data_IF_331735343375
#
_entry.id   IF_331735343375
#
_cell.length_a   1.000
_cell.length_b   1.000
_cell.length_c   1.000
_cell.angle_alpha   90.00
_cell.angle_beta   90.00
_cell.angle_gamma   90.00
#
_symmetry.space_group_name_H-M   'P 1'
#
loop_
_entity.id
_entity.type
_entity.pdbx_description
1 polymer ?
#
# COMPACT_ATOMS: atom_id res chain seq x y z
N UNK A 1 17.03 15.82 1.95
CA UNK A 1 15.80 17.00 2.16
C UNK A 1 15.23 15.72 3.43
N UNK A 2 14.47 16.11 4.56
CA UNK A 2 14.10 15.65 5.73
C UNK A 2 12.67 14.96 5.35
N UNK A 3 12.36 13.36 5.66
CA UNK A 3 11.06 13.01 5.58
C UNK A 3 9.87 13.82 6.18
N UNK A 4 9.04 13.21 5.87
CA UNK A 4 7.46 14.16 6.84
C UNK A 4 7.42 13.42 7.70
N UNK A 5 7.69 13.48 9.32
CA UNK A 5 6.48 13.13 9.58
C UNK A 5 5.17 13.30 10.52
N UNK A 6 4.39 12.03 10.23
CA UNK A 6 2.77 12.47 9.93
C UNK A 6 2.21 12.02 11.44
N UNK A 7 0.95 12.48 11.73
CA UNK A 7 0.16 12.27 12.76
C UNK A 7 -0.48 10.44 12.32
N UNK A 8 -0.79 9.77 13.03
CA UNK A 8 -1.29 8.39 12.77
C UNK A 8 -2.68 8.72 11.91
N UNK A 9 -2.22 7.62 10.16
CA UNK A 9 -3.31 8.18 9.28
C UNK A 9 -3.96 6.75 9.43
N UNK A 10 -5.38 6.70 9.42
CA UNK A 10 -6.04 5.24 8.77
C UNK A 10 -6.15 4.77 7.72
N UNK A 11 -5.69 3.63 7.15
CA UNK A 11 -5.79 3.22 5.85
C UNK A 11 -6.96 2.92 5.77
N UNK A 12 -6.89 3.62 4.57
CA UNK A 12 -8.54 3.32 3.90
C UNK A 12 -8.40 2.56 2.60
N UNK A 13 -9.44 1.55 2.79
CA UNK A 13 -9.36 0.38 1.51
C UNK A 13 -10.62 1.37 0.01
N UNK A 14 -10.30 1.62 -1.01
CA UNK A 14 -10.55 1.75 -2.03
C UNK A 14 -10.89 1.42 -3.32
N UNK A 15 -11.84 1.91 -4.28
CA UNK A 15 -11.91 0.80 -5.45
C UNK A 15 -10.68 1.35 -6.30
N UNK A 16 -10.69 2.58 -6.78
CA UNK A 16 -9.93 3.43 -7.74
C UNK A 16 -8.97 4.35 -6.86
N UNK A 17 -7.32 3.83 -6.85
CA UNK A 17 -7.02 4.95 -5.78
C UNK A 17 -7.07 6.28 -6.64
N UNK A 18 -6.92 6.36 -8.20
CA UNK A 18 -6.75 7.50 -8.63
C UNK A 18 -7.78 8.34 -8.32
N UNK A 19 -9.34 8.07 -8.61
CA UNK A 19 -9.91 8.75 -7.92
C UNK A 19 -9.64 9.46 -6.09
N UNK A 20 -8.62 8.98 -5.79
CA UNK A 20 -8.19 8.86 -4.33
C UNK A 20 -7.01 9.88 -3.81
N UNK A 21 -6.70 10.73 -4.61
CA UNK A 21 -5.44 11.26 -4.36
C UNK A 21 -5.58 12.12 -3.40
N UNK A 22 -6.66 12.66 -3.12
CA UNK A 22 -6.83 13.87 -2.26
C UNK A 22 -7.04 13.27 -0.65
N UNK A 23 -6.92 11.55 -0.66
CA UNK A 23 -7.44 10.95 0.76
C UNK A 23 -6.11 10.03 1.27
N UNK A 24 -4.84 10.95 2.41
CA UNK A 24 -3.88 10.71 2.68
C UNK A 24 -4.08 9.02 3.18
N UNK A 25 -3.32 8.46 2.77
CA UNK A 25 -3.16 6.71 3.20
C UNK A 25 -4.37 6.11 2.48
N UNK A 26 -4.66 6.68 1.72
CA UNK A 26 -6.02 5.35 0.83
C UNK A 26 -4.79 4.71 -0.16
N UNK A 27 -6.05 3.56 0.19
CA UNK A 27 -4.68 2.62 -0.97
C UNK A 27 -5.85 1.57 -1.10
N UNK A 28 -5.28 0.90 -2.54
CA UNK A 28 -6.08 -0.20 -3.51
C UNK A 28 -5.35 -1.24 -3.45
N UNK A 29 -5.77 -2.55 -3.17
CA UNK A 29 -4.85 -4.12 -3.55
C UNK A 29 -4.99 -3.78 -5.04
N UNK A 30 -3.67 -4.53 -5.54
CA UNK A 30 -3.42 -5.01 -6.76
C UNK A 30 -2.98 -6.47 -7.05
N UNK A 31 -3.82 -7.06 -8.05
CA UNK A 31 -4.51 -8.67 -8.34
C UNK A 31 -3.10 -9.23 -9.38
N UNK A 32 -2.29 -9.97 -9.67
CA UNK A 32 -1.15 -10.17 -10.92
C UNK A 32 -1.34 -9.97 -12.00
N UNK A 33 -2.96 -9.65 -12.22
CA UNK A 33 -3.48 -9.54 -14.01
C UNK A 33 -3.73 -8.22 -13.69
N UNK A 34 -3.92 -6.94 -12.84
CA UNK A 34 -4.13 -5.47 -13.12
C UNK A 34 -2.47 -4.86 -13.75
N UNK A 35 -1.65 -5.78 -13.45
CA UNK A 35 0.24 -5.43 -13.69
C UNK A 35 0.19 -5.29 -15.09
N UNK A 36 0.02 -6.24 -16.04
CA UNK A 36 0.17 -6.41 -17.62
C UNK A 36 -1.76 -5.84 -18.31
N UNK A 37 -1.03 -5.61 -19.40
CA UNK A 37 -1.95 -4.84 -20.05
C UNK A 37 -3.40 -6.29 -20.64
N UNK A 38 -2.91 -7.00 -20.53
CA UNK A 38 -3.97 -8.46 -20.77
C UNK A 38 -5.10 -8.52 -19.60
N UNK A 39 -4.22 -8.10 -18.15
CA UNK A 39 -4.64 -8.27 -16.90
C UNK A 39 -5.55 -7.75 -16.16
N UNK A 40 -5.26 -6.80 -16.47
CA UNK A 40 -6.02 -4.83 -16.22
C UNK A 40 -7.48 -5.06 -16.94
N UNK A 41 -7.92 -5.99 -18.22
CA UNK A 41 -8.79 -6.26 -18.32
C UNK A 41 -9.82 -7.05 -17.81
N UNK A 42 -9.20 -8.20 -16.82
CA UNK A 42 -9.34 -9.59 -16.37
C UNK A 42 -9.73 -9.33 -14.91
N UNK A 43 -9.23 -8.20 -13.87
CA UNK A 43 -8.95 -8.10 -12.80
C UNK A 43 -10.24 -7.25 -12.14
N UNK A 44 -11.48 -7.24 -13.21
CA UNK A 44 -12.34 -6.69 -12.79
C UNK A 44 -13.23 -7.96 -12.29
N UNK A 45 -13.25 -8.99 -12.65
CA UNK A 45 -13.80 -10.16 -12.39
C UNK A 45 -13.74 -11.02 -11.28
N UNK A 46 -12.04 -11.10 -10.74
CA UNK A 46 -11.72 -12.29 -10.05
C UNK A 46 -10.78 -11.95 -8.67
N UNK A 47 -11.83 -12.26 -7.92
CA UNK A 47 -10.55 -12.27 -6.37
C UNK A 47 -9.78 -13.16 -6.19
N UNK A 48 -8.75 -12.53 -6.51
CA UNK A 48 -7.55 -13.62 -6.27
C UNK A 48 -7.40 -13.53 -4.71
N UNK A 49 -6.70 -14.99 -4.08
CA UNK A 49 -6.78 -15.03 -2.75
C UNK A 49 -5.48 -14.30 -2.45
N UNK A 50 -4.15 -13.99 -2.53
CA UNK A 50 -3.07 -13.30 -2.52
C UNK A 50 -2.84 -12.16 -3.51
N UNK A 51 -3.24 -10.74 -2.79
CA UNK A 51 -2.76 -9.36 -4.13
C UNK A 51 -0.93 -9.99 -4.54
N UNK A 52 -1.00 -9.36 -6.13
CA UNK A 52 0.26 -9.10 -5.99
C UNK A 52 1.33 -7.61 -5.39
N UNK A 53 0.03 -6.72 -4.71
CA UNK A 53 0.64 -5.60 -4.29
C UNK A 53 -0.25 -5.08 -3.65
N UNK A 54 -0.22 -3.93 -3.73
CA UNK A 54 -0.65 -2.52 -3.36
C UNK A 54 -0.73 -0.90 -3.38
N UNK A 55 -1.12 -0.28 -3.94
CA UNK A 55 -1.43 1.05 -4.37
C UNK A 55 -1.58 2.00 -3.37
N UNK A 56 -0.67 3.04 -2.82
CA UNK A 56 -1.27 4.14 -1.78
C UNK A 56 -1.02 5.26 -2.07
N UNK A 57 -1.75 6.56 -1.27
CA UNK A 57 -1.27 7.69 -1.28
C UNK A 57 -0.38 7.85 -0.17
N UNK A 58 0.27 8.43 -0.10
CA UNK A 58 1.67 9.16 0.78
C UNK A 58 0.29 9.39 2.04
N UNK A 59 0.55 8.85 3.28
CA UNK A 59 0.23 9.63 4.50
C UNK A 59 0.24 10.94 4.52
N UNK A 60 1.68 11.51 4.54
CA UNK A 60 2.15 13.00 4.65
C UNK A 60 0.92 14.02 3.63
N UNK A 61 0.14 13.63 3.00
CA UNK A 61 -0.81 14.20 2.39
C UNK A 61 -0.96 14.87 0.94
N UNK A 62 0.55 14.73 1.02
CA UNK A 62 1.37 15.60 -0.68
C UNK A 62 0.47 15.12 -2.21
N UNK A 63 -0.03 13.78 -2.13
CA UNK A 63 -1.12 13.51 -3.01
C UNK A 63 -0.03 12.70 -3.91
N UNK A 64 0.93 12.48 -3.85
CA UNK A 64 1.70 11.40 -4.82
C UNK A 64 1.84 9.75 -3.94
N UNK A 65 1.12 8.91 -5.16
CA UNK A 65 0.89 7.16 -5.21
C UNK A 65 2.45 6.90 -4.85
N UNK A 66 2.26 5.69 -4.63
CA UNK A 66 3.41 4.15 -4.30
C UNK A 66 2.85 3.56 -4.69
N UNK A 67 3.93 2.41 -5.09
CA UNK A 67 3.34 1.20 -5.08
C UNK A 67 4.38 0.32 -4.24
N UNK A 68 4.00 -0.73 -3.07
CA UNK A 68 4.11 -1.76 -2.54
C UNK A 68 3.95 -3.16 -3.17
N UNK A 69 5.25 -4.10 -3.71
CA UNK A 69 4.90 -5.40 -4.06
C UNK A 69 4.66 -6.21 -2.95
N UNK A 70 3.62 -7.24 -2.47
CA UNK A 70 3.50 -7.99 -1.40
C UNK A 70 4.12 -9.32 -1.63
N UNK A 71 5.04 -9.81 -1.06
CA UNK A 71 5.57 -11.27 -1.12
C UNK A 71 4.65 -12.20 -2.09
N UNK A 72 5.53 -13.19 -2.49
CA UNK A 72 6.09 -13.47 -3.19
C UNK A 72 6.42 -12.53 -4.67
N UNK A 73 7.58 -12.09 -4.41
CA UNK A 73 7.55 -10.78 -5.20
C UNK A 73 8.51 -11.24 -6.47
N UNK A 74 8.15 -11.61 -7.59
CA UNK A 74 9.03 -11.77 -9.19
C UNK A 74 9.36 -11.11 -10.25
N UNK A 75 10.05 -10.45 -10.89
CA UNK A 75 11.66 -11.07 -10.18
C UNK A 75 11.81 -10.23 -8.93
N UNK A 76 13.10 -10.63 -8.00
CA UNK A 76 13.43 -10.55 -6.68
C UNK A 76 13.41 -9.10 -6.79
N UNK A 77 12.39 -7.93 -5.86
CA UNK A 77 12.51 -6.65 -5.70
C UNK A 77 12.10 -6.34 -4.32
N UNK A 78 11.98 -5.37 -3.81
CA UNK A 78 11.69 -4.95 -2.38
C UNK A 78 10.68 -4.72 -2.37
N UNK A 79 9.84 -6.26 -1.29
CA UNK A 79 8.56 -6.77 -0.77
C UNK A 79 8.42 -6.47 0.36
N UNK A 80 6.91 -6.61 0.73
CA UNK A 80 6.22 -6.78 1.44
C UNK A 80 5.42 -7.86 1.93
N UNK A 81 5.27 -8.70 3.51
CA UNK A 81 5.51 -9.06 4.10
C UNK A 81 3.38 -8.37 4.44
N UNK A 82 1.95 -9.18 4.24
CA UNK A 82 1.10 -9.05 4.57
C UNK A 82 0.48 -9.92 5.31
N UNK A 83 -0.50 -9.22 6.17
CA UNK A 83 -1.25 -10.32 7.17
C UNK A 83 -2.03 -10.75 6.40
N UNK A 84 -2.68 -10.72 5.72
CA UNK A 84 -3.90 -11.50 4.93
C UNK A 84 -5.37 -10.22 5.10
N UNK A 85 -4.98 -9.82 5.85
CA UNK A 85 -6.44 -8.67 6.12
C UNK A 85 -6.43 -7.61 4.79
N UNK A 86 -7.46 -7.24 4.40
CA UNK A 86 -8.13 -6.26 3.79
C UNK A 86 -8.20 -4.90 4.31
N UNK A 87 -9.20 -4.92 5.27
CA UNK A 87 -9.95 -4.30 5.72
C UNK A 87 -8.61 -3.28 6.66
N UNK A 88 -7.84 -4.21 7.83
CA UNK A 88 -6.99 -3.66 8.43
C UNK A 88 -5.29 -4.16 8.23
N UNK A 89 -5.05 -3.89 6.84
CA UNK A 89 -3.99 -4.39 6.21
C UNK A 89 -2.39 -4.07 7.34
N UNK A 90 -1.63 -4.90 7.38
CA UNK A 90 -0.23 -4.81 7.97
C UNK A 90 0.90 -5.01 7.01
N UNK A 91 1.78 -4.28 6.90
CA UNK A 91 2.46 -4.56 6.06
C UNK A 91 4.22 -4.22 6.49
N UNK A 92 4.84 -5.49 6.10
CA UNK A 92 6.17 -5.40 7.17
C UNK A 92 7.40 -5.75 5.62
N UNK A 93 8.49 -4.97 6.18
CA UNK A 93 9.30 -4.34 6.85
C UNK A 93 8.68 -2.52 6.39
N UNK A 94 9.52 -1.42 7.24
CA UNK A 94 8.92 -0.03 6.79
C UNK A 94 8.56 -0.07 5.11
N UNK A 95 8.09 1.21 4.89
CA UNK A 95 7.91 1.71 3.89
C UNK A 95 8.50 2.67 4.08
N UNK A 96 9.23 3.01 2.74
CA UNK A 96 10.44 4.46 2.54
C UNK A 96 9.75 5.18 1.17
N UNK A 97 8.86 6.13 1.17
CA UNK A 97 8.66 6.83 -0.20
C UNK A 97 9.89 7.90 0.07
N UNK A 98 10.58 7.58 -1.12
CA UNK A 98 11.75 8.53 -1.36
C UNK A 98 11.35 9.85 -1.08
N UNK A 99 12.17 11.32 -0.51
CA UNK A 99 11.70 12.31 -0.64
C UNK A 99 10.50 12.85 0.12
N UNK A 100 9.62 11.49 0.80
CA UNK A 100 8.32 12.40 1.23
C UNK A 100 7.77 11.83 2.33
N UNK A 101 8.35 10.12 2.79
CA UNK A 101 7.38 10.00 4.10
C UNK A 101 8.10 8.33 4.23
N UNK A 102 8.40 8.24 5.38
CA UNK A 102 9.15 6.80 6.02
C UNK A 102 8.33 6.63 7.34
N UNK A 103 7.69 4.87 7.18
CA UNK A 103 7.19 4.90 8.44
C UNK A 103 7.01 3.24 7.83
N UNK A 104 5.41 2.74 8.78
CA UNK A 104 4.92 1.56 8.80
C UNK A 104 3.39 1.54 8.83
N UNK A 105 3.01 0.54 7.89
CA UNK A 105 1.58 -0.06 8.04
C UNK A 105 1.24 -0.87 9.03
N UNK A 106 0.76 -0.63 9.76
CA UNK A 106 0.38 -1.54 11.12
C UNK A 106 1.18 -1.50 11.99
N UNK A 107 2.33 -0.53 12.04
CA UNK A 107 3.23 -0.50 13.03
C UNK A 107 4.41 -1.22 12.56
N UNK A 108 5.55 -1.08 13.69
CA UNK A 108 6.34 -1.90 13.55
C UNK A 108 6.38 -3.29 13.95
N UNK A 109 5.47 -3.35 14.94
CA UNK A 109 5.17 -4.82 15.43
C UNK A 109 3.80 -5.36 15.06
N UNK A 110 2.86 -4.90 14.17
CA UNK A 110 1.21 -5.18 14.01
C UNK A 110 0.89 -4.38 15.19
N UNK A 111 0.98 -3.64 15.95
CA UNK A 111 0.28 -3.25 17.17
C UNK A 111 -0.80 -2.11 16.70
N UNK A 112 -0.71 -1.92 15.76
CA UNK A 112 -1.69 -1.15 15.26
C UNK A 112 -2.64 -1.27 13.54
N UNK A 113 -3.08 -2.01 13.62
CA UNK A 113 -3.35 -3.05 12.51
C UNK A 113 -4.42 -1.68 11.31
N UNK A 114 -3.66 -1.72 9.98
CA UNK A 114 -4.68 -0.72 9.54
C UNK A 114 -4.56 0.67 9.54
N UNK A 115 -2.78 0.96 10.08
CA UNK A 115 -2.42 2.70 10.66
C UNK A 115 -1.42 2.58 9.86
N UNK A 116 -1.47 3.90 8.96
CA UNK A 116 0.63 4.39 9.21
C UNK A 116 1.11 5.22 9.69
N UNK A 117 1.88 5.02 10.25
CA UNK A 117 2.66 5.75 11.56
C UNK A 117 4.20 6.19 11.02
N UNK A 118 4.41 6.86 11.25
CA UNK A 118 5.59 7.32 10.43
C UNK A 118 6.65 7.18 11.32
N UNK A 119 8.29 6.72 11.18
CA UNK A 119 8.67 6.22 12.21
C UNK A 119 9.27 7.52 12.99
#
# INVERSE_FOLDING_TARGET
MTDVKTQPVKATLVDDIDEHVGTPGAFEFVNHYKVTPEGRARARQEAVEQPAGMFYVCPCGCGHQGYLAIRPAVPEHPSWAWNGNREAPVLSPSVHHVGHWHGYLGGSDGLQPGVWVSC
#
